data_IF_047039941430
#
_entry.id   IF_047039941430
#
_cell.length_a   1.000
_cell.length_b   1.000
_cell.length_c   1.000
_cell.angle_alpha   90.00
_cell.angle_beta   90.00
_cell.angle_gamma   90.00
#
_symmetry.space_group_name_H-M   'P 1'
#
loop_
_entity.id
_entity.type
_entity.pdbx_description
1 polymer ?
#
# COMPACT_ATOMS: atom_id res chain seq x y z
N UNK A 1 36.84 -5.87 -1.36
CA UNK A 1 36.17 -5.75 -0.84
C UNK A 1 35.15 -3.78 -1.13
N UNK A 2 34.16 -3.97 -1.75
CA UNK A 2 33.17 -2.54 -1.64
C UNK A 2 33.28 -1.90 -0.69
N UNK A 3 34.13 -0.58 -0.32
CA UNK A 3 34.01 0.15 0.30
C UNK A 3 32.32 0.22 1.01
N UNK A 4 32.31 -0.06 2.28
CA UNK A 4 30.99 0.06 2.92
C UNK A 4 30.72 2.34 2.63
N UNK A 5 29.51 2.30 2.30
CA UNK A 5 29.31 3.94 2.53
C UNK A 5 29.05 4.39 4.44
N UNK A 6 30.04 4.96 4.39
CA UNK A 6 30.64 5.39 6.00
C UNK A 6 29.81 6.32 6.07
N UNK A 7 28.47 6.78 5.76
CA UNK A 7 27.63 7.91 5.95
C UNK A 7 25.91 7.16 6.39
N UNK A 8 25.78 7.24 7.44
CA UNK A 8 23.89 6.65 7.45
C UNK A 8 23.26 7.25 6.57
N UNK A 9 22.26 6.02 5.68
CA UNK A 9 21.45 6.60 4.89
C UNK A 9 20.31 7.16 5.51
N UNK A 10 19.70 8.72 5.34
CA UNK A 10 18.65 9.15 5.44
C UNK A 10 17.96 9.24 4.59
N UNK A 11 15.84 9.23 5.12
CA UNK A 11 15.63 8.71 4.09
C UNK A 11 14.46 9.60 4.74
N UNK A 12 13.64 10.47 3.04
CA UNK A 12 12.37 11.25 3.82
C UNK A 12 11.62 10.58 2.70
N UNK A 13 10.68 9.82 3.80
CA UNK A 13 8.96 10.13 3.07
C UNK A 13 8.21 10.61 3.13
N UNK A 14 7.53 11.34 1.81
CA UNK A 14 6.72 12.13 1.44
C UNK A 14 5.33 11.65 1.02
N UNK A 15 3.82 12.21 1.51
CA UNK A 15 2.92 11.60 0.85
C UNK A 15 1.78 12.58 1.11
N UNK A 16 1.29 12.56 0.09
CA UNK A 16 -0.26 13.73 -0.17
C UNK A 16 -1.37 12.87 0.80
N UNK A 17 -1.77 12.21 1.09
CA UNK A 17 -2.36 11.11 2.13
C UNK A 17 -1.48 9.85 2.19
N UNK A 18 -2.11 9.66 3.58
CA UNK A 18 -2.02 8.07 4.08
C UNK A 18 -2.71 7.53 4.78
N UNK A 19 -3.75 7.89 4.59
CA UNK A 19 -5.20 7.37 5.21
C UNK A 19 -5.37 5.59 4.59
N UNK A 20 -5.35 4.89 5.12
CA UNK A 20 -5.82 3.56 4.46
C UNK A 20 -4.22 2.95 4.28
N UNK A 21 -4.20 2.00 2.92
CA UNK A 21 -3.18 1.56 2.86
C UNK A 21 -1.54 2.05 2.84
N UNK A 22 -1.59 3.02 2.63
CA UNK A 22 0.00 3.92 2.82
C UNK A 22 0.28 3.89 3.84
N UNK A 23 -0.71 4.32 5.01
CA UNK A 23 -0.18 4.49 6.81
C UNK A 23 0.34 3.14 7.24
N UNK A 24 -0.63 1.44 6.76
CA UNK A 24 -0.54 0.61 7.24
C UNK A 24 0.79 0.25 6.27
N UNK A 25 1.28 0.14 5.19
CA UNK A 25 2.40 -0.14 4.75
C UNK A 25 3.52 0.54 5.37
N UNK A 26 3.66 2.22 5.64
CA UNK A 26 4.96 2.95 6.55
C UNK A 26 4.74 2.56 7.68
N UNK A 27 3.94 2.50 8.45
CA UNK A 27 3.79 1.75 9.69
C UNK A 27 4.64 0.37 9.79
N UNK A 28 4.32 -0.35 9.14
CA UNK A 28 5.11 -1.80 8.78
C UNK A 28 6.72 -1.70 8.72
N UNK A 29 6.57 -0.49 7.43
CA UNK A 29 8.42 -0.35 6.72
C UNK A 29 8.81 0.34 8.23
N UNK A 30 8.80 1.26 8.95
CA UNK A 30 9.15 2.09 9.54
C UNK A 30 10.62 1.38 10.65
N UNK A 31 9.67 0.70 11.55
CA UNK A 31 10.62 -0.36 12.59
C UNK A 31 12.38 -1.06 11.83
N UNK A 32 11.63 -1.56 10.43
CA UNK A 32 12.61 -2.21 9.84
C UNK A 32 14.04 -1.27 9.13
N UNK A 33 13.21 0.08 8.96
CA UNK A 33 13.76 1.03 8.28
C UNK A 33 14.87 2.01 9.72
N UNK A 34 14.25 1.72 11.07
CA UNK A 34 15.02 1.86 12.37
C UNK A 34 16.23 1.23 12.38
N UNK A 35 15.90 0.24 12.16
CA UNK A 35 16.66 -0.61 12.90
C UNK A 35 18.28 -1.03 11.91
N UNK A 36 17.45 -0.31 10.36
CA UNK A 36 18.30 -1.16 9.42
C UNK A 36 19.42 0.44 9.32
N UNK A 37 18.81 1.73 9.43
CA UNK A 37 19.16 2.72 8.72
C UNK A 37 19.97 3.81 10.28
N UNK A 38 19.86 3.42 11.67
CA UNK A 38 19.83 3.76 12.81
C UNK A 38 18.94 5.16 13.01
N UNK A 39 18.37 5.06 14.48
CA UNK A 39 17.20 5.72 15.14
C UNK A 39 17.63 7.63 14.44
N UNK A 40 16.23 8.04 13.82
CA UNK A 40 16.44 9.15 13.96
C UNK A 40 16.79 9.29 12.00
N UNK A 41 17.33 8.82 11.13
CA UNK A 41 17.24 8.69 10.08
C UNK A 41 16.67 8.38 8.81
N UNK A 42 14.84 7.87 9.59
CA UNK A 42 13.77 8.47 8.53
C UNK A 42 13.02 9.07 9.18
N UNK A 43 12.09 9.98 8.33
CA UNK A 43 11.59 11.52 8.32
C UNK A 43 10.49 11.08 7.81
N UNK A 44 9.34 12.14 8.08
CA UNK A 44 7.80 11.68 7.11
C UNK A 44 7.34 13.01 7.15
N UNK A 45 7.11 13.03 5.72
CA UNK A 45 5.92 14.51 5.67
C UNK A 45 4.87 14.21 5.07
N UNK A 46 3.70 14.27 6.09
CA UNK A 46 2.50 13.77 6.18
C UNK A 46 1.42 15.30 6.12
N UNK A 47 0.22 15.35 5.37
CA UNK A 47 -1.25 15.53 6.51
C UNK A 47 -0.88 15.41 7.69
N UNK A 48 -1.39 17.49 8.80
CA UNK A 48 -1.91 17.37 9.86
C UNK A 48 -2.66 16.38 9.92
N UNK A 49 -3.94 16.30 9.49
CA UNK A 49 -5.30 15.75 9.89
C UNK A 49 -4.65 14.03 9.90
N UNK A 50 -3.70 13.82 9.61
CA UNK A 50 -3.36 12.11 9.44
C UNK A 50 -2.41 11.87 10.37
N UNK A 51 -1.88 12.71 11.21
CA UNK A 51 -0.56 12.46 12.04
C UNK A 51 -0.90 11.20 12.80
N UNK A 52 -2.02 11.10 13.05
CA UNK A 52 -2.39 9.70 14.23
C UNK A 52 -2.58 8.65 13.41
N UNK A 53 -2.59 8.44 12.26
CA UNK A 53 -2.06 7.11 11.20
C UNK A 53 -1.05 6.33 11.27
N UNK A 54 0.13 7.44 11.67
CA UNK A 54 1.38 7.13 11.96
C UNK A 54 2.20 6.45 13.18
N UNK A 55 2.27 5.64 13.38
CA UNK A 55 2.91 5.39 14.94
C UNK A 55 4.20 5.18 14.56
N UNK A 56 4.69 6.82 14.84
CA UNK A 56 6.16 7.39 15.06
C UNK A 56 6.21 8.39 15.99
N UNK A 57 7.38 9.14 16.05
CA UNK A 57 7.50 10.04 16.98
C UNK A 57 7.67 11.15 16.07
N UNK A 58 6.87 12.12 16.88
CA UNK A 58 6.54 13.38 16.52
C UNK A 58 7.73 14.45 16.07
N UNK A 59 9.03 14.04 16.35
CA UNK A 59 10.30 14.44 16.17
C UNK A 59 10.89 14.17 14.23
N UNK A 60 9.82 12.70 14.57
CA UNK A 60 10.30 12.58 13.06
C UNK A 60 9.47 12.81 11.92
N UNK A 61 8.43 13.41 12.03
CA UNK A 61 7.64 14.34 11.63
C UNK A 61 7.14 15.53 11.35
N UNK A 62 7.47 16.27 9.48
CA UNK A 62 6.73 17.04 9.61
C UNK A 62 5.57 17.42 8.96
N UNK A 63 4.56 18.05 9.68
CA UNK A 63 2.84 17.98 9.19
C UNK A 63 2.85 19.58 8.06
N UNK A 64 1.87 19.34 7.50
CA UNK A 64 1.52 20.58 6.52
C UNK A 64 -0.22 20.46 6.47
N UNK A 65 -0.69 21.69 6.31
CA UNK A 65 -2.22 21.81 6.99
C UNK A 65 -3.23 21.56 5.14
N UNK A 66 -4.02 20.57 5.43
CA UNK A 66 -4.87 20.25 4.43
C UNK A 66 -6.53 20.53 4.20
N UNK A 67 -6.71 21.03 3.36
CA UNK A 67 -8.04 21.41 3.25
C UNK A 67 -8.32 20.56 2.19
N UNK A 68 -8.80 18.87 2.36
CA UNK A 68 -9.32 18.21 1.21
C UNK A 68 -8.03 18.26 -0.17
N UNK A 69 -8.43 17.67 -1.50
CA UNK A 69 -7.95 17.86 -2.84
C UNK A 69 -7.38 19.46 -3.07
N UNK A 70 -7.45 20.40 -2.61
CA UNK A 70 -7.06 21.86 -2.99
C UNK A 70 -5.96 22.18 -3.55
N UNK A 71 -5.41 23.18 -4.56
CA UNK A 71 -4.45 23.31 -5.06
C UNK A 71 -3.57 23.92 -3.71
N UNK A 72 -4.29 24.89 -2.58
CA UNK A 72 -3.82 25.35 -1.75
C UNK A 72 -2.74 24.36 -0.74
N UNK A 73 -3.18 22.90 -0.93
CA UNK A 73 -3.16 21.72 0.16
C UNK A 73 -1.82 21.16 -0.56
N UNK A 74 -2.02 21.21 -2.05
CA UNK A 74 -0.79 20.91 -2.95
C UNK A 74 0.70 21.92 -2.57
N UNK A 75 0.69 23.13 -2.70
CA UNK A 75 1.48 24.31 -2.52
C UNK A 75 1.83 23.98 -0.76
N UNK A 76 1.14 24.21 0.15
CA UNK A 76 1.54 23.67 1.40
C UNK A 76 2.10 22.06 1.27
N UNK A 77 1.80 21.17 1.23
CA UNK A 77 3.06 20.10 1.05
C UNK A 77 4.08 20.12 0.24
N UNK A 78 4.19 20.80 -0.84
CA UNK A 78 5.59 21.17 -1.59
C UNK A 78 6.17 22.08 -0.62
N UNK A 79 5.92 22.90 -0.19
CA UNK A 79 6.27 24.45 0.88
C UNK A 79 7.11 23.58 1.91
N UNK A 80 6.32 22.73 2.79
CA UNK A 80 6.83 21.75 4.19
C UNK A 80 8.04 20.55 3.50
N UNK A 81 7.19 20.09 2.65
CA UNK A 81 8.62 19.15 2.09
C UNK A 81 9.99 19.89 1.61
N UNK A 82 10.03 20.47 1.13
CA UNK A 82 11.35 21.74 1.03
C UNK A 82 11.88 21.88 1.99
N UNK A 83 11.29 22.52 2.93
CA UNK A 83 12.13 23.24 4.20
C UNK A 83 12.21 21.72 4.95
N UNK A 84 11.69 20.88 5.07
CA UNK A 84 12.00 19.00 5.73
C UNK A 84 13.32 18.71 4.79
N UNK A 85 13.29 18.47 3.66
CA UNK A 85 14.37 18.25 2.94
C UNK A 85 15.82 18.98 3.22
N UNK A 86 15.48 20.92 3.36
CA UNK A 86 16.90 21.52 3.58
C UNK A 86 17.20 21.63 4.92
N UNK A 87 16.10 21.05 5.95
CA UNK A 87 16.56 20.90 7.41
C UNK A 87 16.86 19.11 8.00
N UNK A 88 16.80 17.91 7.19
CA UNK A 88 17.24 17.17 7.48
C UNK A 88 17.92 16.58 6.56
N UNK A 89 18.58 16.98 5.14
CA UNK A 89 19.54 16.98 4.72
C UNK A 89 19.36 15.30 3.88
N UNK A 90 18.36 14.60 3.40
CA UNK A 90 18.21 13.20 3.06
C UNK A 90 18.91 12.82 2.10
N UNK A 91 19.36 11.86 1.81
CA UNK A 91 20.36 11.16 1.18
C UNK A 91 18.94 10.57 -0.60
N UNK A 92 17.78 10.14 0.13
CA UNK A 92 16.62 9.46 -0.59
C UNK A 92 15.26 10.21 -0.03
N UNK A 93 14.84 10.57 -0.70
CA UNK A 93 13.13 11.20 -1.21
C UNK A 93 12.45 10.24 -1.37
N UNK A 94 11.61 9.59 -0.97
CA UNK A 94 10.31 8.62 -1.23
C UNK A 94 8.82 9.23 -1.28
N UNK A 95 8.78 9.44 -2.80
CA UNK A 95 7.10 9.80 -2.57
C UNK A 95 6.25 8.91 -2.65
N UNK A 96 5.31 9.19 -2.09
CA UNK A 96 3.67 7.81 -2.00
C UNK A 96 2.77 8.96 -2.60
N UNK A 97 2.11 8.25 -3.39
CA UNK A 97 1.06 8.56 -4.14
C UNK A 97 1.13 9.89 -5.05
N UNK A 98 -0.12 9.34 -6.57
CA UNK A 98 0.43 10.28 -7.41
C UNK A 98 0.59 11.96 -7.47
N UNK A 99 -0.35 12.05 -6.37
CA UNK A 99 -0.25 13.67 -6.15
C UNK A 99 1.48 14.23 -5.42
N UNK A 100 1.91 13.85 -4.56
CA UNK A 100 3.09 13.37 -4.12
C UNK A 100 4.36 13.69 -5.67
N UNK A 101 3.76 12.52 -6.13
CA UNK A 101 4.94 12.51 -7.69
C UNK A 101 4.54 13.36 -8.34
N UNK A 102 3.11 14.08 -8.76
CA UNK A 102 3.24 14.63 -9.65
C UNK A 102 3.87 16.46 -9.71
N UNK A 103 4.53 16.64 -7.94
CA UNK A 103 4.17 18.09 -7.78
C UNK A 103 5.68 18.00 -7.52
N UNK A 104 6.06 17.30 -6.62
CA UNK A 104 7.66 17.50 -6.04
C UNK A 104 8.60 16.43 -6.84
N UNK A 105 8.33 15.57 -8.05
CA UNK A 105 9.36 14.72 -9.08
C UNK A 105 9.81 16.48 -9.58
N UNK A 106 9.22 17.46 -10.46
CA UNK A 106 9.49 18.29 -11.35
C UNK A 106 10.13 19.66 -9.88
N UNK A 107 9.55 19.87 -9.17
CA UNK A 107 10.21 20.51 -7.81
C UNK A 107 11.69 20.03 -7.83
N UNK A 108 12.11 18.56 -7.28
CA UNK A 108 13.69 18.18 -7.36
C UNK A 108 14.20 17.92 -8.73
N UNK A 109 13.15 17.78 -9.51
CA UNK A 109 14.25 17.86 -10.85
C UNK A 109 15.18 19.37 -11.08
N UNK A 110 14.36 20.17 -10.61
CA UNK A 110 15.38 21.72 -11.01
C UNK A 110 15.68 21.84 -9.71
N UNK A 111 16.17 21.32 -8.81
CA UNK A 111 17.07 21.76 -7.64
C UNK A 111 18.41 21.08 -8.05
N UNK A 112 19.57 22.09 -7.82
CA UNK A 112 20.81 21.27 -8.46
C UNK A 112 21.43 20.61 -7.47
N UNK A 113 20.98 20.34 -6.05
CA UNK A 113 21.26 19.39 -5.36
C UNK A 113 20.47 18.49 -4.64
N UNK A 114 19.61 18.02 -5.34
CA UNK A 114 18.50 17.30 -5.05
C UNK A 114 18.93 15.92 -4.85
N UNK A 115 18.00 15.10 -3.75
CA UNK A 115 18.54 14.22 -3.05
C UNK A 115 18.41 12.96 -4.10
N UNK A 116 18.58 11.90 -4.15
CA UNK A 116 17.99 10.82 -5.20
C UNK A 116 15.65 10.71 -4.91
N UNK A 117 15.56 10.36 -5.84
CA UNK A 117 14.22 10.24 -5.63
C UNK A 117 13.60 8.99 -6.52
N UNK A 118 13.04 8.78 -5.15
CA UNK A 118 12.30 7.16 -5.06
C UNK A 118 10.70 7.63 -5.56
N UNK A 119 9.87 6.81 -5.96
CA UNK A 119 8.40 7.63 -6.15
C UNK A 119 7.84 6.14 -5.83
N UNK A 120 6.88 5.91 -5.86
CA UNK A 120 5.87 4.65 -5.39
C UNK A 120 4.17 5.26 -5.54
N UNK A 121 3.72 4.68 -6.41
CA UNK A 121 2.24 5.07 -7.08
C UNK A 121 1.16 4.96 -5.80
N UNK A 122 1.29 3.68 -5.58
CA UNK A 122 0.66 3.19 -4.22
C UNK A 122 -1.14 2.80 -5.07
N UNK A 123 -1.17 2.43 -6.56
CA UNK A 123 -1.87 2.56 -7.67
C UNK A 123 -2.11 3.53 -8.46
N UNK A 124 -1.80 3.61 -9.72
CA UNK A 124 -1.51 4.52 -11.01
C UNK A 124 -2.71 5.47 -10.71
N UNK A 125 -2.82 6.46 -11.36
CA UNK A 125 -3.99 7.48 -11.07
C UNK A 125 -4.59 7.35 -12.93
N UNK A 126 -3.74 6.67 -13.65
CA UNK A 126 -4.36 6.46 -15.28
C UNK A 126 -5.20 5.05 -15.05
N UNK A 127 -4.97 4.24 -13.95
CA UNK A 127 -5.57 2.88 -13.62
C UNK A 127 -7.02 3.09 -13.09
N UNK A 128 -7.53 3.91 -12.75
CA UNK A 128 -8.46 4.77 -12.09
C UNK A 128 -9.83 5.14 -13.26
N UNK A 129 -10.61 4.82 -13.10
CA UNK A 129 -12.24 5.06 -13.58
C UNK A 129 -12.10 6.65 -14.11
N UNK A 130 -11.41 7.18 -14.96
CA UNK A 130 -11.66 8.20 -15.40
C UNK A 130 -12.03 8.26 -16.84
N UNK A 131 -12.37 9.81 -17.46
CA UNK A 131 -13.06 9.97 -19.08
C UNK A 131 -11.44 9.62 -19.73
N UNK A 132 -11.43 9.17 -21.34
CA UNK A 132 -10.14 8.51 -21.99
C UNK A 132 -9.22 10.15 -22.65
N UNK A 133 -9.87 10.60 -22.00
CA UNK A 133 -8.74 12.35 -22.40
C UNK A 133 -8.00 12.54 -20.84
N UNK A 134 -8.81 12.10 -19.69
CA UNK A 134 -8.13 12.62 -18.67
C UNK A 134 -6.94 11.40 -18.38
N UNK A 135 -7.45 10.05 -19.06
CA UNK A 135 -6.54 8.95 -18.94
C UNK A 135 -5.13 9.28 -19.90
N UNK A 136 -5.46 9.96 -20.88
CA UNK A 136 -3.89 9.85 -21.61
C UNK A 136 -3.34 11.11 -21.32
N UNK A 137 -3.79 12.35 -20.23
CA UNK A 137 -3.05 12.96 -19.99
C UNK A 137 -2.51 12.64 -18.28
N UNK A 138 -2.89 11.64 -17.47
CA UNK A 138 -2.28 11.55 -16.78
C UNK A 138 -1.11 10.06 -17.33
N UNK A 139 -1.02 9.23 -18.05
CA UNK A 139 -0.60 8.74 -18.72
C UNK A 139 0.85 9.12 -19.29
N UNK A 140 0.74 10.61 -20.43
CA UNK A 140 1.89 11.23 -20.97
C UNK A 140 2.79 12.03 -19.16
N UNK A 141 1.89 12.44 -18.09
CA UNK A 141 2.50 13.20 -16.93
C UNK A 141 3.52 12.16 -16.72
N UNK A 142 2.85 10.79 -16.19
CA UNK A 142 3.76 9.81 -15.64
C UNK A 142 5.05 9.45 -16.61
N UNK A 143 5.04 9.34 -17.66
CA UNK A 143 5.80 9.13 -18.59
C UNK A 143 6.90 10.02 -19.05
N UNK A 144 6.94 11.61 -18.53
CA UNK A 144 7.46 12.51 -18.57
C UNK A 144 8.05 12.62 -16.91
N UNK A 145 7.46 12.43 -16.10
CA UNK A 145 8.16 12.80 -14.92
C UNK A 145 8.73 11.25 -14.48
N UNK A 146 8.39 10.18 -15.25
CA UNK A 146 9.65 8.96 -14.74
C UNK A 146 10.61 9.32 -15.68
N UNK A 147 11.43 9.97 -16.26
CA UNK A 147 12.54 10.45 -16.94
C UNK A 147 13.29 11.12 -15.86
N UNK A 148 12.60 11.85 -14.88
CA UNK A 148 13.55 12.68 -13.72
C UNK A 148 13.23 11.83 -12.67
N UNK A 149 12.70 10.61 -12.38
CA UNK A 149 13.21 9.66 -11.35
C UNK A 149 13.82 8.55 -11.23
N UNK A 150 14.64 8.55 -10.44
CA UNK A 150 15.96 7.93 -10.44
C UNK A 150 15.14 5.98 -10.20
N UNK A 151 14.30 5.52 -9.41
CA UNK A 151 13.67 4.41 -9.58
C UNK A 151 12.35 4.55 -9.21
N UNK A 152 11.40 3.63 -9.59
CA UNK A 152 9.67 3.82 -9.40
C UNK A 152 9.71 2.19 -8.70
N UNK A 153 9.47 1.93 -7.72
CA UNK A 153 8.84 1.20 -7.00
C UNK A 153 7.00 0.61 -7.45
N UNK A 154 6.98 -0.61 -8.14
CA UNK A 154 5.85 -1.25 -8.51
C UNK A 154 5.60 -1.83 -7.47
N UNK A 155 4.45 -1.96 -6.25
CA UNK A 155 4.05 -2.65 -5.62
C UNK A 155 3.17 -4.36 -5.72
N UNK A 156 3.43 -4.41 -7.33
CA UNK A 156 2.82 -5.74 -7.63
C UNK A 156 3.33 -6.03 -8.99
N UNK A 157 3.23 -7.19 -9.57
CA UNK A 157 3.28 -7.20 -11.10
C UNK A 157 2.01 -6.71 -12.01
N UNK A 158 1.21 -6.67 -11.68
CA UNK A 158 -0.19 -5.91 -12.32
C UNK A 158 0.25 -4.17 -12.65
N UNK A 159 0.73 -3.55 -11.63
CA UNK A 159 0.84 -2.52 -11.49
C UNK A 159 2.15 -1.98 -12.08
N UNK A 160 3.39 -3.58 -11.90
CA UNK A 160 4.52 -2.59 -13.13
C UNK A 160 3.89 -3.16 -14.64
N UNK A 161 3.10 -4.20 -14.81
CA UNK A 161 2.53 -4.22 -16.24
C UNK A 161 1.98 -3.29 -16.98
N UNK A 162 0.97 -2.88 -15.64
CA UNK A 162 0.24 -1.63 -16.40
C UNK A 162 1.16 0.08 -16.82
N UNK A 163 2.31 0.34 -15.51
CA UNK A 163 3.39 0.92 -16.01
C UNK A 163 4.25 0.92 -16.85
N UNK A 164 4.59 -0.49 -17.62
CA UNK A 164 4.71 -0.70 -18.93
C UNK A 164 3.86 -0.70 -20.05
N UNK A 165 2.55 -0.92 -19.77
CA UNK A 165 1.74 -0.63 -21.06
C UNK A 165 1.54 0.75 -21.19
N UNK A 166 1.31 1.81 -20.08
CA UNK A 166 1.77 3.09 -20.51
C UNK A 166 2.69 3.52 -20.94
N UNK A 167 3.88 2.72 -21.43
CA UNK A 167 4.92 3.85 -21.82
C UNK A 167 6.03 3.88 -21.07
N UNK A 168 6.18 3.77 -19.65
CA UNK A 168 6.96 4.03 -18.58
C UNK A 168 8.17 2.94 -18.87
N UNK A 169 9.65 3.04 -19.36
CA UNK A 169 10.39 1.86 -19.41
C UNK A 169 10.75 1.18 -18.24
N UNK A 170 10.57 -0.02 -18.74
CA UNK A 170 11.06 -1.31 -17.60
C UNK A 170 12.50 -0.90 -16.75
N UNK A 171 13.00 -0.28 -17.26
CA UNK A 171 14.79 -0.47 -16.70
C UNK A 171 14.10 1.20 -15.61
N UNK A 172 13.38 1.89 -15.76
CA UNK A 172 13.06 2.57 -14.38
C UNK A 172 12.22 2.17 -13.05
N UNK A 173 11.55 0.83 -13.69
CA UNK A 173 10.61 -0.07 -12.70
C UNK A 173 11.39 -0.71 -11.92
N UNK A 174 10.99 -0.98 -10.68
CA UNK A 174 11.33 -2.14 -9.83
C UNK A 174 9.94 -2.69 -9.18
N UNK A 175 9.81 -4.07 -9.22
CA UNK A 175 8.91 -4.94 -8.34
C UNK A 175 9.56 -4.85 -7.13
N UNK A 176 8.62 -4.23 -6.08
CA UNK A 176 8.90 -4.79 -4.91
C UNK A 176 7.34 -4.86 -3.79
N UNK A 177 7.05 -5.96 -3.94
CA UNK A 177 6.04 -6.56 -2.99
C UNK A 177 5.50 -5.79 -1.67
N UNK A 178 4.36 -5.40 -1.27
CA UNK A 178 4.14 -5.18 -0.27
C UNK A 178 4.40 -6.23 0.92
N UNK A 179 5.05 -5.84 2.68
CA UNK A 179 4.91 -7.25 3.32
C UNK A 179 4.43 -6.58 4.41
N UNK A 180 4.06 -7.19 5.37
CA UNK A 180 4.00 -6.99 7.05
C UNK A 180 4.61 -7.77 7.42
N UNK A 181 4.66 -8.13 9.38
CA UNK A 181 5.25 -8.29 9.90
C UNK A 181 4.93 -9.74 10.17
N UNK A 182 5.88 -10.53 9.97
CA UNK A 182 5.46 -12.44 9.83
C UNK A 182 4.58 -12.34 11.43
N UNK A 183 5.13 -11.65 12.84
CA UNK A 183 4.92 -12.09 14.31
C UNK A 183 3.01 -11.96 14.27
N UNK A 184 2.61 -12.70 13.94
CA UNK A 184 1.20 -13.16 14.23
C UNK A 184 1.02 -13.03 15.65
N UNK A 185 0.06 -12.17 15.82
CA UNK A 185 -0.72 -11.70 17.30
C UNK A 185 -1.60 -13.01 17.74
N UNK A 186 -1.84 -13.07 18.62
CA UNK A 186 -2.81 -14.19 19.12
C UNK A 186 -3.61 -13.85 20.38
N UNK A 187 -4.78 -13.38 19.37
CA UNK A 187 -5.52 -12.23 20.20
C UNK A 187 -6.84 -13.67 20.50
N UNK A 188 -7.59 -13.04 21.39
CA UNK A 188 -8.56 -13.97 22.32
C UNK A 188 -9.54 -13.55 20.92
N UNK A 189 -10.22 -15.04 20.36
CA UNK A 189 -11.42 -14.30 18.87
C UNK A 189 -12.44 -14.05 20.05
N UNK A 190 -12.66 -12.99 18.87
CA UNK A 190 -14.16 -12.55 19.60
C UNK A 190 -15.47 -13.30 19.32
N UNK A 191 -16.16 -13.37 20.02
CA UNK A 191 -17.43 -14.15 20.42
C UNK A 191 -18.46 -14.17 19.33
N UNK A 192 -18.39 -15.13 18.28
CA UNK A 192 -19.61 -15.40 17.29
C UNK A 192 -20.21 -16.14 17.02
N UNK A 193 -21.39 -16.76 17.96
CA UNK A 193 -21.98 -17.71 18.52
C UNK A 193 -22.53 -17.76 17.35
N UNK A 194 -22.53 -19.20 16.28
CA UNK A 194 -23.07 -19.67 14.81
C UNK A 194 -22.32 -20.28 14.77
N UNK A 195 -22.98 -21.51 13.73
CA UNK A 195 -23.31 -22.52 13.70
C UNK A 195 -22.57 -22.43 11.67
N UNK A 196 -23.50 -21.40 11.08
CA UNK A 196 -23.16 -20.85 9.88
C UNK A 196 -21.29 -20.33 9.89
N UNK A 197 -21.13 -20.55 8.54
CA UNK A 197 -19.91 -20.35 8.41
C UNK A 197 -19.50 -18.56 8.25
N UNK A 198 -18.34 -18.45 8.95
CA UNK A 198 -18.00 -16.86 9.21
C UNK A 198 -17.28 -16.21 8.61
N UNK A 199 -17.79 -15.79 8.01
CA UNK A 199 -17.21 -14.53 6.89
C UNK A 199 -16.89 -13.18 7.15
N UNK A 200 -15.59 -12.72 7.30
CA UNK A 200 -15.25 -11.56 7.53
C UNK A 200 -15.13 -10.62 6.22
N UNK A 201 -15.46 -9.70 6.32
CA UNK A 201 -14.69 -8.33 5.48
C UNK A 201 -14.42 -7.36 6.08
N UNK A 202 -13.51 -6.91 5.34
CA UNK A 202 -12.33 -5.41 6.64
C UNK A 202 -12.32 -4.57 5.26
N UNK A 203 -12.54 -3.43 5.27
CA UNK A 203 -12.32 -1.99 4.41
C UNK A 203 -13.22 -0.95 4.40
N UNK A 204 -13.03 0.00 3.65
CA UNK A 204 -14.00 1.32 3.25
C UNK A 204 -15.36 0.95 3.06
N UNK A 205 -16.34 1.00 3.29
CA UNK A 205 -18.01 1.22 2.47
C UNK A 205 -17.70 1.80 1.67
N UNK A 206 -17.06 1.54 0.74
CA UNK A 206 -17.24 2.46 -0.72
C UNK A 206 -17.65 1.40 -1.86
N UNK A 207 -17.62 2.31 -3.32
CA UNK A 207 -17.89 1.22 -4.17
C UNK A 207 -16.74 0.52 -4.59
N UNK A 208 -15.69 0.83 -4.61
CA UNK A 208 -14.23 0.03 -4.79
C UNK A 208 -14.11 -0.99 -4.19
N UNK A 209 -14.71 -1.13 -2.29
CA UNK A 209 -14.25 -1.95 -1.93
C UNK A 209 -15.68 -3.13 -1.95
N UNK A 210 -15.89 -3.05 -2.62
CA UNK A 210 -17.32 -3.99 -3.39
C UNK A 210 -18.75 -4.61 -2.41
N UNK A 211 -18.36 -3.91 -0.74
CA UNK A 211 -19.57 -4.55 0.11
C UNK A 211 -20.91 -4.43 -0.25
N UNK A 212 -21.25 -3.77 -0.71
CA UNK A 212 -22.54 -4.05 -1.88
C UNK A 212 -22.56 -4.92 -2.67
N UNK A 213 -21.73 -5.84 -3.18
CA UNK A 213 -21.75 -6.68 -3.77
C UNK A 213 -21.62 -8.22 -2.61
N UNK A 214 -21.36 -8.05 -1.75
CA UNK A 214 -20.87 -9.06 -0.74
C UNK A 214 -22.35 -9.32 -0.01
N UNK A 215 -22.96 -7.81 0.03
CA UNK A 215 -24.58 -8.05 0.97
C UNK A 215 -25.36 -8.24 -0.10
N UNK A 216 -25.31 -8.35 -1.12
CA UNK A 216 -26.32 -8.78 -2.27
C UNK A 216 -26.08 -10.74 -2.29
N UNK A 217 -24.84 -11.02 -2.34
CA UNK A 217 -24.02 -12.41 -2.02
C UNK A 217 -24.80 -12.92 -0.70
N UNK A 218 -24.66 -12.30 0.34
CA UNK A 218 -24.80 -13.22 1.51
C UNK A 218 -26.48 -13.08 1.75
N UNK A 219 -27.27 -12.32 0.95
CA UNK A 219 -28.49 -12.49 1.34
C UNK A 219 -29.12 -13.96 0.11
N UNK A 220 -28.86 -13.98 -1.08
CA UNK A 220 -28.78 -15.24 -1.07
C UNK A 220 -28.02 -17.02 -0.24
N UNK A 221 -27.41 -16.55 0.51
CA UNK A 221 -26.89 -17.91 1.41
C UNK A 221 -27.02 -17.65 2.55
N UNK A 222 -28.08 -16.58 2.81
CA UNK A 222 -28.29 -16.62 4.59
C UNK A 222 -28.57 -17.71 5.53
N UNK A 223 -28.58 -18.73 4.73
CA UNK A 223 -28.52 -20.14 5.77
C UNK A 223 -27.49 -20.82 6.11
N UNK A 224 -26.16 -20.19 5.41
CA UNK A 224 -24.86 -20.94 5.13
C UNK A 224 -23.76 -20.15 5.72
N UNK A 225 -24.31 -18.63 5.86
CA UNK A 225 -23.23 -17.91 5.60
C UNK A 225 -23.50 -16.79 6.93
N UNK A 226 -22.90 -16.35 7.64
CA UNK A 226 -22.63 -15.21 8.95
C UNK A 226 -21.87 -14.24 9.18
N UNK A 227 -22.15 -12.77 8.69
CA UNK A 227 -21.52 -12.07 7.87
C UNK A 227 -20.69 -11.28 8.70
N UNK A 228 -19.76 -10.84 9.20
CA UNK A 228 -19.12 -9.31 9.92
C UNK A 228 -18.72 -8.31 8.96
N UNK A 229 -18.79 -7.41 8.82
CA UNK A 229 -18.28 -6.27 7.89
C UNK A 229 -17.99 -4.90 8.79
N UNK A 230 -16.24 -5.16 8.96
CA UNK A 230 -15.67 -4.01 9.66
C UNK A 230 -15.54 -2.90 8.61
N UNK A 231 -15.62 -1.95 9.20
CA UNK A 231 -15.45 -0.43 8.25
C UNK A 231 -16.55 0.44 7.94
N UNK A 232 -16.08 1.76 7.40
CA UNK A 232 -16.90 3.19 7.99
C UNK A 232 -17.06 3.37 6.35
N UNK A 233 -18.12 4.34 5.81
CA UNK A 233 -18.02 5.11 5.13
C UNK A 233 -17.63 6.19 5.18
N UNK A 234 -16.27 6.16 4.44
CA UNK A 234 -15.44 7.85 4.64
C UNK A 234 -15.67 8.70 3.44
N UNK A 235 -16.59 8.51 2.19
CA UNK A 235 -16.76 9.51 0.89
C UNK A 235 -18.06 9.27 0.67
N UNK A 236 -19.24 10.54 1.01
CA UNK A 236 -20.86 10.27 0.96
C UNK A 236 -21.34 9.38 1.79
N UNK A 237 -22.71 9.54 1.77
CA UNK A 237 -23.54 8.70 2.36
C UNK A 237 -23.71 7.97 1.02
N UNK A 238 -22.70 6.88 0.86
CA UNK A 238 -23.20 5.92 0.19
C UNK A 238 -24.37 4.81 0.38
N UNK A 239 -25.93 4.95 0.13
CA UNK A 239 -26.87 3.98 0.66
C UNK A 239 -26.25 2.87 0.15
N UNK A 240 -26.04 2.10 1.16
CA UNK A 240 -26.02 0.11 0.31
C UNK A 240 -27.07 -0.08 0.61
N UNK A 241 -27.12 -1.59 -0.38
CA UNK A 241 -28.52 -2.07 -0.15
C UNK A 241 -28.75 -2.43 0.88
N UNK A 242 -30.36 -2.79 1.19
CA UNK A 242 -30.28 -3.31 2.86
C UNK A 242 -29.98 -4.41 3.04
N UNK A 243 -29.63 -4.18 4.28
CA UNK A 243 -28.90 -5.69 5.26
C UNK A 243 -29.71 -6.49 5.85
N UNK A 244 -29.17 -7.75 5.01
CA UNK A 244 -30.35 -8.84 5.20
C UNK A 244 -29.62 -9.27 7.02
N UNK A 245 -30.35 -10.14 7.54
CA UNK A 245 -30.51 -10.92 9.00
C UNK A 245 -29.03 -11.60 9.45
N UNK A 246 -28.33 -12.28 8.46
CA UNK A 246 -27.05 -12.84 8.31
C UNK A 246 -25.74 -11.64 8.29
N UNK A 247 -25.95 -10.40 7.98
CA UNK A 247 -24.81 -9.45 7.88
C UNK A 247 -24.86 -8.52 9.12
N UNK A 248 -23.75 -8.63 9.76
CA UNK A 248 -23.75 -7.21 10.89
C UNK A 248 -22.76 -6.22 10.81
N UNK A 249 -22.76 -5.28 10.77
CA UNK A 249 -21.64 -3.98 10.71
C UNK A 249 -21.50 -3.90 11.70
N UNK A 250 -20.48 -3.62 11.81
CA UNK A 250 -19.38 -3.61 13.40
C UNK A 250 -18.64 -1.97 13.38
N UNK A 251 -18.70 -1.51 12.25
CA UNK A 251 -18.30 -0.12 12.04
C UNK A 251 -16.98 -0.10 11.96
N UNK A 252 -16.20 0.86 11.92
CA UNK A 252 -14.81 1.41 12.40
C UNK A 252 -14.32 0.52 13.50
N UNK A 253 -13.25 -0.78 13.67
CA UNK A 253 -12.52 -1.18 14.73
C UNK A 253 -11.00 -0.72 14.48
N UNK A 254 -10.37 -0.78 15.85
CA UNK A 254 -9.00 -0.22 15.61
C UNK A 254 -8.10 -1.73 15.19
N UNK A 255 -6.73 -1.71 15.14
CA UNK A 255 -6.05 -3.09 14.91
C UNK A 255 -6.15 -4.21 15.62
N UNK A 256 -6.31 -3.90 16.58
CA UNK A 256 -6.44 -5.24 17.61
C UNK A 256 -7.65 -5.72 18.32
N UNK A 257 -8.92 -4.96 17.60
CA UNK A 257 -10.13 -5.51 17.58
C UNK A 257 -10.26 -6.30 16.41
N UNK A 258 -9.86 -5.72 15.40
CA UNK A 258 -9.63 -6.40 14.04
C UNK A 258 -9.59 -7.83 13.81
N UNK A 259 -7.84 -8.12 14.50
CA UNK A 259 -7.53 -9.30 14.81
C UNK A 259 -8.23 -9.97 15.70
N UNK A 260 -9.18 -9.79 16.69
CA UNK A 260 -9.79 -10.59 17.32
C UNK A 260 -10.58 -11.12 16.63
N UNK A 261 -11.46 -10.49 15.86
CA UNK A 261 -12.21 -11.04 14.99
C UNK A 261 -11.71 -11.47 13.57
N UNK A 262 -10.84 -11.60 12.92
CA UNK A 262 -9.75 -12.17 11.96
C UNK A 262 -9.59 -13.42 13.01
N UNK A 263 -9.55 -13.79 14.03
CA UNK A 263 -9.05 -15.19 14.87
C UNK A 263 -10.45 -16.08 14.49
N UNK A 264 -11.63 -15.25 15.00
CA UNK A 264 -12.94 -16.12 15.14
C UNK A 264 -13.59 -16.14 13.62
N UNK A 265 -12.54 -15.55 12.13
CA UNK A 265 -13.62 -15.95 11.34
C UNK A 265 -13.20 -17.20 10.75
N UNK A 266 -14.11 -17.97 9.66
CA UNK A 266 -13.69 -18.90 9.17
C UNK A 266 -13.16 -18.91 7.79
N UNK A 267 -13.21 -17.81 6.92
CA UNK A 267 -12.92 -17.06 5.85
C UNK A 267 -12.59 -15.47 5.56
N UNK A 268 -11.87 -15.42 4.75
CA UNK A 268 -11.75 -13.73 4.70
C UNK A 268 -12.42 -13.22 3.08
N UNK A 269 -13.08 -12.52 2.81
CA UNK A 269 -14.15 -11.85 1.58
C UNK A 269 -13.25 -11.11 0.93
N UNK A 270 -12.46 -10.66 -0.42
CA UNK A 270 -12.35 -9.41 -0.53
C UNK A 270 -13.08 -8.88 -1.83
N UNK A 271 -14.16 -8.77 -1.86
CA UNK A 271 -14.89 -8.04 -2.94
C UNK A 271 -14.72 -7.00 -4.09
N UNK A 272 -13.31 -6.22 -3.87
CA UNK A 272 -13.07 -5.47 -4.36
C UNK A 272 -13.20 -5.31 -5.81
N UNK A 273 -13.96 -4.26 -6.23
CA UNK A 273 -13.94 -4.16 -8.08
C UNK A 273 -12.49 -3.13 -8.46
N UNK A 274 -11.92 -2.85 -7.88
CA UNK A 274 -10.30 -2.93 -7.85
C UNK A 274 -9.44 -2.28 -6.68
N UNK A 275 -8.06 -3.31 -6.69
CA UNK A 275 -7.28 -2.92 -5.86
C UNK A 275 -5.73 -2.82 -6.33
N UNK A 276 -5.16 -2.12 -5.08
CA UNK A 276 -3.43 -1.98 -5.87
C UNK A 276 -2.81 -2.95 -5.76
N UNK A 277 -2.90 -3.46 -4.50
CA UNK A 277 -2.21 -4.71 -3.74
C UNK A 277 -3.38 -5.32 -2.98
N UNK A 278 -3.62 -4.98 -1.60
CA UNK A 278 -4.55 -5.23 -0.52
C UNK A 278 -4.04 -5.73 0.20
N UNK A 279 -3.79 -5.27 0.98
CA UNK A 279 -3.16 -5.22 2.61
C UNK A 279 -4.31 -6.51 3.55
N UNK A 280 -5.21 -6.10 3.12
CA UNK A 280 -6.18 -7.17 4.13
C UNK A 280 -5.54 -8.33 3.71
N UNK A 281 -5.91 -8.93 2.47
CA UNK A 281 -5.19 -10.63 1.85
C UNK A 281 -4.00 -10.85 2.51
N UNK A 282 -3.23 -9.88 3.20
CA UNK A 282 -1.91 -10.16 3.79
C UNK A 282 -2.36 -10.89 5.09
N UNK A 283 -3.06 -10.01 5.70
CA UNK A 283 -3.41 -9.87 7.02
C UNK A 283 -4.24 -11.20 7.48
N UNK A 284 -5.36 -11.48 6.47
CA UNK A 284 -6.21 -12.92 6.46
C UNK A 284 -5.15 -13.74 6.29
N UNK A 285 -4.25 -13.86 5.13
CA UNK A 285 -3.34 -15.36 5.41
C UNK A 285 -2.22 -15.18 6.28
N UNK A 286 -1.87 -13.71 7.38
CA UNK A 286 -0.79 -14.40 8.41
C UNK A 286 -1.97 -15.22 9.30
N UNK A 287 -3.02 -14.57 9.55
CA UNK A 287 -4.22 -15.23 10.66
C UNK A 287 -4.34 -16.40 10.25
N UNK A 288 -4.11 -17.10 8.63
CA UNK A 288 -4.43 -18.40 8.61
C UNK A 288 -5.98 -18.68 8.09
N UNK A 289 -6.43 -17.01 7.58
CA UNK A 289 -7.72 -17.04 7.30
C UNK A 289 -7.65 -17.62 5.20
N UNK A 290 -8.11 -18.59 4.97
CA UNK A 290 -8.58 -18.30 3.34
C UNK A 290 -9.17 -17.08 2.67
N UNK A 291 -9.27 -16.99 1.90
CA UNK A 291 -9.95 -15.68 1.26
C UNK A 291 -10.51 -16.17 -0.35
N UNK A 292 -11.59 -15.46 -0.29
CA UNK A 292 -12.43 -16.16 -1.55
C UNK A 292 -12.23 -14.05 -1.93
N UNK A 293 -11.75 -13.98 -3.13
CA UNK A 293 -11.77 -12.26 -3.85
C UNK A 293 -11.70 -12.60 -5.30
N UNK A 294 -12.13 -11.27 -6.02
CA UNK A 294 -12.09 -11.11 -7.21
C UNK A 294 -10.33 -11.42 -8.10
N UNK A 295 -10.40 -12.09 -9.12
CA UNK A 295 -9.36 -12.21 -10.26
C UNK A 295 -9.18 -10.05 -10.44
N UNK A 296 -8.73 -9.61 -9.86
CA UNK A 296 -8.56 -7.95 -10.47
C UNK A 296 -7.11 -7.84 -9.45
N UNK A 297 -6.71 -6.47 -10.12
CA UNK A 297 -5.61 -5.80 -9.95
C UNK A 297 -4.05 -7.13 -9.06
N UNK A 298 -3.55 -6.51 -7.84
CA UNK A 298 -2.68 -7.80 -7.01
C UNK A 298 -3.21 -9.40 -6.70
N UNK A 299 -4.47 -9.31 -6.42
CA UNK A 299 -5.35 -10.42 -5.96
C UNK A 299 -4.66 -11.56 -6.36
N UNK A 300 -4.80 -11.62 -7.81
CA UNK A 300 -3.99 -13.56 -8.19
C UNK A 300 -2.59 -13.34 -8.16
N UNK A 301 -1.64 -12.67 -7.61
CA UNK A 301 -0.16 -12.93 -7.44
C UNK A 301 -0.81 -13.27 -5.67
N UNK A 302 -1.65 -12.78 -4.90
CA UNK A 302 -1.45 -12.94 -3.25
C UNK A 302 -2.57 -14.66 -3.16
N UNK A 303 -3.67 -14.46 -4.18
CA UNK A 303 -4.25 -15.82 -3.65
C UNK A 303 -3.83 -16.85 -4.54
N UNK A 304 -3.94 -18.14 -4.46
CA UNK A 304 -3.72 -18.79 -5.62
C UNK A 304 -4.88 -19.76 -5.58
N UNK A 305 -6.09 -19.57 -6.23
CA UNK A 305 -7.17 -20.18 -6.50
C UNK A 305 -7.14 -21.66 -6.33
N UNK A 306 -7.68 -22.57 -5.84
CA UNK A 306 -8.01 -23.52 -5.39
C UNK A 306 -6.73 -23.91 -4.13
N UNK A 307 -5.70 -23.11 -4.27
CA UNK A 307 -4.73 -23.58 -3.33
C UNK A 307 -5.05 -22.66 -1.73
N UNK A 308 -4.57 -21.52 -1.62
CA UNK A 308 -5.02 -20.34 -0.66
C UNK A 308 -6.24 -20.12 -0.59
N UNK A 309 -7.08 -20.30 -1.15
CA UNK A 309 -8.85 -19.20 -1.71
C UNK A 309 -8.88 -20.07 -2.91
N UNK A 310 -9.91 -18.57 -3.35
CA UNK A 310 -10.81 -19.03 -4.35
C UNK A 310 -10.52 -17.52 -5.40
N UNK A 311 -10.88 -17.43 -6.04
CA UNK A 311 -10.68 -16.01 -7.08
C UNK A 311 -11.73 -16.32 -8.08
N UNK A 312 -12.77 -14.83 -8.04
CA UNK A 312 -13.77 -15.15 -9.11
C UNK A 312 -13.68 -13.94 -10.18
N UNK A 313 -14.46 -14.26 -10.94
CA UNK A 313 -14.83 -13.70 -12.08
C UNK A 313 -15.99 -13.98 -12.96
N UNK A 314 -16.49 -13.26 -14.05
CA UNK A 314 -16.69 -11.52 -13.70
C UNK A 314 -16.87 -11.08 -12.28
N UNK A 315 -16.35 -9.54 -12.38
CA UNK A 315 -17.06 -9.24 -10.72
C UNK A 315 -18.57 -8.77 -10.70
N UNK A 316 -19.26 -9.89 -10.00
CA UNK A 316 -20.82 -9.59 -9.48
C UNK A 316 -20.87 -10.15 -8.43
N UNK A 317 -22.22 -10.07 -7.77
CA UNK A 317 -22.57 -10.75 -6.57
C UNK A 317 -22.76 -12.34 -7.11
N UNK A 318 -23.59 -12.70 -8.38
CA UNK A 318 -23.82 -14.20 -8.94
C UNK A 318 -22.25 -14.59 -8.50
N UNK A 319 -20.93 -14.21 -8.64
CA UNK A 319 -19.78 -15.12 -9.02
C UNK A 319 -19.07 -15.10 -7.64
N UNK A 320 -19.54 -13.80 -6.32
CA UNK A 320 -19.12 -14.16 -5.21
C UNK A 320 -20.11 -15.30 -4.73
N UNK A 321 -21.78 -15.45 -4.98
CA UNK A 321 -22.42 -16.75 -4.49
C UNK A 321 -21.61 -18.03 -4.83
N UNK A 322 -21.35 -18.37 -6.12
CA UNK A 322 -20.35 -19.26 -6.99
C UNK A 322 -19.44 -19.70 -5.72
N UNK A 323 -18.38 -18.54 -5.41
CA UNK A 323 -17.20 -18.55 -5.53
C UNK A 323 -17.46 -19.21 -3.59
N UNK A 324 -18.37 -18.53 -3.03
CA UNK A 324 -18.79 -19.06 -1.51
C UNK A 324 -19.06 -20.41 -1.82
N UNK A 325 -20.20 -21.04 -2.22
CA UNK A 325 -20.47 -22.51 -2.49
C UNK A 325 -19.09 -23.19 -3.21
N UNK A 326 -18.29 -22.47 -3.97
CA UNK A 326 -16.83 -23.64 -3.82
C UNK A 326 -15.85 -23.71 -2.65
N UNK A 327 -16.13 -22.58 -2.63
CA UNK A 327 -15.44 -22.55 -0.76
C UNK A 327 -15.79 -23.06 0.06
N UNK A 328 -16.95 -23.60 0.39
CA UNK A 328 -18.07 -24.37 1.35
C UNK A 328 -17.04 -25.95 1.68
N UNK A 329 -17.06 -26.41 -0.09
CA UNK A 329 -17.05 -27.76 -0.33
C UNK A 329 -15.52 -27.95 -0.16
N UNK A 330 -14.53 -26.95 0.34
CA UNK A 330 -12.82 -27.01 0.50
C UNK A 330 -12.79 -27.27 2.11
N UNK A 331 -11.75 -27.90 2.79
CA UNK A 331 -11.06 -27.83 4.00
C UNK A 331 -10.66 -26.26 3.96
N UNK A 332 -11.36 -24.96 4.68
CA UNK A 332 -11.08 -23.92 4.68
C UNK A 332 -9.74 -23.67 6.18
N UNK A 333 -9.46 -24.63 6.55
CA UNK A 333 -8.22 -24.79 7.57
C UNK A 333 -7.26 -25.41 6.64
N UNK A 334 -7.08 -25.90 5.54
CA UNK A 334 -5.65 -26.24 4.36
C UNK A 334 -5.60 -25.29 4.13
N UNK A 335 -6.54 -24.67 3.85
CA UNK A 335 -6.10 -23.62 2.35
C UNK A 335 -5.43 -22.02 3.20
N UNK A 336 -6.21 -22.24 4.37
CA UNK A 336 -5.99 -20.70 5.44
C UNK A 336 -4.21 -21.05 6.09
N UNK A 337 -4.20 -22.50 6.27
CA UNK A 337 -2.38 -22.71 6.44
C UNK A 337 -1.55 -22.75 5.53
N UNK A 338 -2.12 -23.09 3.62
CA UNK A 338 -1.20 -22.62 2.93
C UNK A 338 -0.71 -21.54 2.51
N UNK A 339 -2.19 -20.43 2.68
CA UNK A 339 -1.94 -19.39 2.66
C UNK A 339 -1.00 -18.29 3.54
N UNK A 340 -0.77 -18.75 4.98
CA UNK A 340 0.17 -18.37 5.96
C UNK A 340 1.56 -19.09 5.41
N UNK A 341 1.71 -20.11 4.94
CA UNK A 341 2.82 -20.56 4.58
C UNK A 341 3.58 -19.48 3.51
N UNK A 342 2.40 -19.45 2.69
CA UNK A 342 2.73 -18.47 1.29
C UNK A 342 3.16 -16.95 1.94
N UNK A 343 2.72 -16.66 2.58
CA UNK A 343 3.22 -15.15 3.29
C UNK A 343 4.15 -15.23 3.79
N UNK A 344 4.82 -16.14 4.98
CA UNK A 344 5.92 -16.37 5.36
C UNK A 344 7.09 -15.97 4.61
N UNK A 345 6.38 -17.01 3.44
CA UNK A 345 7.41 -17.05 2.36
C UNK A 345 8.45 -15.72 1.26
N UNK A 346 6.43 -15.30 0.68
CA UNK A 346 6.60 -13.72 -0.30
C UNK A 346 6.07 -12.79 0.44
N UNK A 347 5.65 -12.60 1.45
CA UNK A 347 4.91 -10.82 1.92
C UNK A 347 5.69 -10.61 3.45
N UNK A 348 6.50 -11.07 4.20
CA UNK A 348 7.23 -10.69 5.08
C UNK A 348 7.56 -9.08 4.74
N UNK A 349 7.20 -7.82 5.63
CA UNK A 349 8.32 -6.75 5.36
C UNK A 349 9.19 -6.88 5.64
N UNK A 350 10.01 -7.70 6.03
CA UNK A 350 11.87 -8.21 6.05
C UNK A 350 12.01 -7.96 4.95
N UNK A 351 11.63 -8.55 4.34
CA UNK A 351 11.70 -8.93 2.47
C UNK A 351 11.48 -7.95 1.77
N UNK A 352 10.14 -7.09 2.37
CA UNK A 352 10.05 -5.82 1.45
C UNK A 352 11.23 -4.96 1.83
N UNK A 353 11.69 -4.63 2.99
CA UNK A 353 12.74 -3.80 3.55
C UNK A 353 13.93 -3.91 2.61
N UNK A 354 14.57 -5.24 2.95
CA UNK A 354 15.90 -5.92 2.04
C UNK A 354 15.92 -5.15 1.02
N UNK A 355 14.83 -5.49 -0.44
CA UNK A 355 14.62 -5.03 -1.35
C UNK A 355 14.13 -3.52 -1.50
N UNK A 356 13.86 -2.86 -0.97
CA UNK A 356 13.74 -0.99 -0.94
C UNK A 356 15.39 -0.32 -0.28
N UNK A 357 15.99 -1.29 0.25
CA UNK A 357 17.21 -1.15 0.91
C UNK A 357 18.02 -1.55 -0.14
N UNK A 358 17.83 -2.19 -0.92
CA UNK A 358 18.91 -2.77 -1.62
C UNK A 358 18.64 -1.15 -3.39
N UNK A 359 17.50 -1.04 -3.38
CA UNK A 359 16.97 0.02 -4.54
C UNK A 359 17.56 1.38 -3.93
N UNK A 360 17.50 1.80 -2.66
CA UNK A 360 18.05 2.69 -2.22
C UNK A 360 19.50 2.94 -2.33
N UNK A 361 20.00 1.98 -2.15
CA UNK A 361 21.68 1.56 -2.45
C UNK A 361 22.27 1.81 -3.64
N UNK A 362 21.30 1.08 -4.25
CA UNK A 362 21.73 1.05 -6.05
C UNK A 362 21.71 2.64 -6.84
N UNK A 363 20.93 3.18 -5.94
CA UNK A 363 20.14 4.60 -6.59
C UNK A 363 21.45 5.36 -5.84
N UNK A 364 22.22 5.52 -4.87
CA UNK A 364 23.28 6.32 -4.31
C UNK A 364 24.43 6.21 -5.00
N UNK A 365 24.59 4.95 -5.26
CA UNK A 365 25.85 4.88 -5.95
C UNK A 365 25.84 4.57 -7.03
N UNK A 366 25.42 5.27 -7.94
CA UNK A 366 24.63 5.15 -9.40
C UNK A 366 24.97 6.86 -9.16
N UNK A 367 24.86 7.93 -8.42
CA UNK A 367 23.93 8.75 -8.15
C UNK A 367 25.58 9.67 -7.60
N UNK A 368 26.62 8.80 -7.51
CA UNK A 368 27.84 8.93 -6.70
C UNK A 368 28.79 9.18 -8.07
N UNK A 369 28.64 8.34 -8.50
CA UNK A 369 29.33 7.70 -9.99
C UNK A 369 28.76 8.84 -11.27
N UNK A 370 27.56 9.63 -10.78
CA UNK A 370 28.05 10.69 -12.37
C UNK A 370 28.34 11.87 -12.40
N UNK A 371 29.13 11.99 -13.74
CA UNK A 371 30.38 13.16 -13.57
C UNK A 371 29.93 14.43 -13.33
N UNK A 372 28.73 14.75 -13.07
CA UNK A 372 28.95 16.32 -12.38
C UNK A 372 28.54 16.78 -11.40
N UNK A 373 28.43 15.22 -10.67
CA UNK A 373 28.85 15.54 -8.80
C UNK A 373 30.10 15.25 -8.88
N UNK A 374 31.12 14.66 -8.99
CA UNK A 374 32.58 14.29 -9.40
C UNK A 374 33.11 16.03 -9.51
N UNK A 375 32.29 16.62 -10.21
CA UNK A 375 33.37 18.21 -10.68
C UNK A 375 32.78 18.94 -9.49
N UNK A 376 32.20 19.22 -8.91
CA UNK A 376 31.53 20.09 -7.59
C UNK A 376 32.42 19.46 -6.15
N UNK A 377 32.41 18.50 -5.92
CA UNK A 377 33.12 17.51 -5.02
C UNK A 377 34.66 18.25 -5.11
N UNK A 378 35.08 18.02 -6.51
CA UNK A 378 36.99 18.63 -6.53
C UNK A 378 36.90 19.91 -6.50
N UNK A 379 35.63 20.92 -7.31
CA UNK A 379 35.77 22.33 -6.36
C UNK A 379 35.71 22.57 -5.60
N UNK A 380 35.02 21.77 -4.61
CA UNK A 380 34.53 22.07 -3.20
C UNK A 380 35.32 21.42 -2.22
N UNK A 381 36.48 20.80 -2.60
CA UNK A 381 37.42 20.36 -1.88
C UNK A 381 38.63 21.05 -2.19
N UNK A 382 38.61 21.69 -3.72
CA UNK A 382 39.86 23.01 -3.69
C UNK A 382 39.76 24.12 -3.23
N UNK A 383 38.29 24.57 -2.64
CA UNK A 383 38.28 25.81 -2.29
C UNK A 383 38.24 25.76 -0.50
N UNK A 384 38.94 24.74 0.25
CA UNK A 384 39.00 24.65 2.09
C UNK A 384 40.55 23.91 2.04
N UNK A 385 41.71 24.46 0.78
CA UNK A 385 42.73 24.17 0.90
C UNK A 385 43.36 25.74 0.49
#
# INVERSE_FOLDING_TARGET
MPGSLQRPVKVLHIAETIRGGIASYLNELHPQQEASFGAGNVHYVVPSDHRGDLAVDDAQMTTFGRSGRSVSGLFQMLRASLQAIDAFKPNVVHLHSSFAGLVLRPALAARPQAPSVIYCPHGWAFSRKAGRVSHQITKAAENLLARTTDRIICISADEFNEAVRAGISADRLTLVHNGISKTRPQPVAAPWPTKKTKVLFIGRLDRQKGYDLLIEAARQLEDVLDVRIVGASVVNKYQGPAVPSNVTLLGWLDRGEIETHLEAADLVVIPSRWEAFGLVALEAMRAAKPILAFRIGALPEIVVDGATGALCEPVSAGQLVEGFRRMLDLDLKVLGNRGYDRFKQFYDVEKTHRQLRQVYMDVLERNELRPEKQVQLQSDLSSNI
#
